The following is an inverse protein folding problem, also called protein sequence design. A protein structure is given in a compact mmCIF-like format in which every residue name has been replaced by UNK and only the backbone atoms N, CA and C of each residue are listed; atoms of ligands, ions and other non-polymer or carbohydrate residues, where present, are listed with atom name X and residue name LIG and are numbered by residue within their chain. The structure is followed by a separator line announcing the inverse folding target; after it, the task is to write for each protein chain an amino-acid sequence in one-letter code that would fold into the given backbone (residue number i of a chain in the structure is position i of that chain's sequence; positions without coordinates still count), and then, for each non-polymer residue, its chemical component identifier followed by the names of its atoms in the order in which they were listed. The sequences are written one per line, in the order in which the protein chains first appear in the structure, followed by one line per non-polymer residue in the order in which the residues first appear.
data_IF_672890161264
#
_entry.id   IF_672890161264
#
_cell.length_a   1.000
_cell.length_b   1.000
_cell.length_c   1.000
_cell.angle_alpha   90.00
_cell.angle_beta   90.00
_cell.angle_gamma   90.00
#
_symmetry.space_group_name_H-M   'P 1'
#
loop_
_entity.id
_entity.type
_entity.pdbx_description
1 polymer ?
#
# COMPACT_ATOMS: atom_id res chain seq x y z
N UNK A 1 -7.39 18.13 2.29
CA UNK A 1 -7.16 16.62 2.00
C UNK A 1 -9.04 16.47 2.38
N UNK A 2 -9.87 16.59 2.00
CA UNK A 2 -11.10 16.32 2.10
C UNK A 2 -11.06 14.45 3.40
N UNK A 3 -12.13 14.78 4.37
CA UNK A 3 -12.34 14.32 5.35
C UNK A 3 -12.68 12.48 4.79
N UNK A 4 -13.43 12.34 3.65
CA UNK A 4 -13.91 11.67 3.29
C UNK A 4 -13.15 10.87 2.08
N UNK A 5 -11.87 11.53 1.65
CA UNK A 5 -11.10 11.26 0.28
C UNK A 5 -9.59 9.94 1.70
N UNK A 6 -9.47 10.64 2.97
CA UNK A 6 -8.53 10.03 3.96
C UNK A 6 -9.19 8.80 4.03
N UNK A 7 -10.81 8.65 4.35
CA UNK A 7 -11.56 7.54 4.75
C UNK A 7 -11.04 6.55 3.80
N UNK A 8 -11.66 6.82 2.70
CA UNK A 8 -11.27 5.90 1.38
C UNK A 8 -10.10 5.62 1.13
N UNK A 9 -8.89 6.22 1.51
CA UNK A 9 -7.58 5.67 1.09
C UNK A 9 -6.96 4.29 2.52
N UNK A 10 -7.40 4.92 3.75
CA UNK A 10 -7.47 4.04 4.66
C UNK A 10 -7.92 2.50 4.08
N UNK A 11 -8.92 2.64 3.74
CA UNK A 11 -10.04 1.21 3.37
C UNK A 11 -9.36 0.41 2.48
N UNK A 12 -8.63 1.19 1.24
CA UNK A 12 -8.03 0.89 0.07
C UNK A 12 -6.91 -0.02 0.59
N UNK A 13 -5.96 0.44 1.50
CA UNK A 13 -5.05 -0.23 2.17
C UNK A 13 -5.17 -1.21 3.05
N UNK A 14 -6.51 -1.01 3.75
CA UNK A 14 -6.25 -2.56 4.44
C UNK A 14 -6.91 -3.29 3.52
N UNK A 15 -7.75 -2.93 2.05
CA UNK A 15 -7.99 -4.33 1.40
C UNK A 15 -6.62 -5.06 0.19
N UNK A 16 -5.55 -4.16 0.43
CA UNK A 16 -4.15 -4.60 0.33
C UNK A 16 -3.82 -5.31 1.01
N UNK A 17 -3.55 -4.99 2.32
CA UNK A 17 -3.13 -5.74 3.42
C UNK A 17 -3.72 -7.27 3.17
N UNK A 18 -5.32 -6.92 3.05
CA UNK A 18 -5.96 -8.49 3.30
C UNK A 18 -5.64 -9.12 2.07
N UNK A 19 -5.47 -8.69 1.00
CA UNK A 19 -4.79 -9.54 -0.33
C UNK A 19 -3.67 -9.92 0.07
N UNK A 20 -2.81 -8.93 0.13
CA UNK A 20 -1.74 -9.79 0.51
C UNK A 20 -1.64 -10.32 1.41
N UNK A 21 -2.34 -10.73 2.27
CA UNK A 21 -2.07 -11.68 2.90
C UNK A 21 -2.59 -12.94 2.98
N UNK A 22 -3.71 -12.73 1.95
CA UNK A 22 -4.42 -14.04 1.77
C UNK A 22 -3.70 -14.61 0.22
N UNK A 23 -2.53 -13.76 -0.22
CA UNK A 23 -1.81 -14.05 -1.04
C UNK A 23 -0.76 -15.50 -0.78
N UNK A 24 -0.65 -16.41 -1.70
CA UNK A 24 -0.08 -17.38 -1.66
C UNK A 24 1.52 -16.79 -1.23
N UNK A 25 2.28 -18.05 -0.38
CA UNK A 25 3.71 -17.91 0.19
C UNK A 25 4.88 -17.37 -0.53
N UNK A 26 4.63 -17.48 -2.30
CA UNK A 26 5.75 -16.55 -2.84
C UNK A 26 5.06 -16.03 -3.89
N UNK A 27 3.83 -15.54 -3.53
CA UNK A 27 3.12 -14.05 -4.37
C UNK A 27 2.84 -13.06 -4.05
N UNK A 28 3.70 -12.61 -2.36
CA UNK A 28 3.43 -11.39 -2.07
C UNK A 28 3.79 -9.75 -2.55
N UNK A 29 4.82 -10.05 -3.57
CA UNK A 29 5.36 -9.20 -4.31
C UNK A 29 4.23 -8.79 -5.76
N UNK A 30 4.20 -9.96 -5.79
CA UNK A 30 3.21 -10.29 -7.27
C UNK A 30 1.63 -9.28 -7.17
N UNK A 31 1.32 -10.03 -6.02
CA UNK A 31 0.06 -9.23 -5.35
C UNK A 31 0.37 -8.13 -4.91
N UNK A 32 1.04 -7.61 -4.54
CA UNK A 32 1.85 -6.07 -4.08
C UNK A 32 0.76 -5.28 -5.44
N UNK A 33 2.02 -5.73 -6.60
CA UNK A 33 1.88 -5.04 -7.85
C UNK A 33 0.41 -4.97 -8.25
N UNK A 34 -0.23 -6.17 -8.57
CA UNK A 34 -1.58 -6.41 -8.59
C UNK A 34 -2.40 -5.01 -8.27
N UNK A 35 -2.07 -5.39 -6.60
CA UNK A 35 -3.30 -4.21 -6.31
C UNK A 35 -2.29 -2.94 -6.48
N UNK A 36 -1.20 -2.71 -7.18
CA UNK A 36 -0.77 -1.50 -7.04
C UNK A 36 -1.28 -0.81 -8.65
N UNK A 37 -1.15 -1.95 -9.40
CA UNK A 37 -2.00 -1.52 -10.64
C UNK A 37 -3.54 -1.16 -10.39
N UNK A 38 -4.26 -1.97 -9.72
CA UNK A 38 -5.75 -1.83 -9.41
C UNK A 38 -6.45 -0.99 -9.16
N UNK A 39 -5.39 -0.56 -8.10
CA UNK A 39 -5.91 0.92 -7.57
C UNK A 39 -4.82 2.16 -7.88
N UNK A 40 -4.02 2.01 -9.12
CA UNK A 40 -2.82 3.13 -9.40
C UNK A 40 -3.98 4.24 -9.53
N UNK A 41 -5.17 4.30 -9.95
CA UNK A 41 -5.71 5.58 -10.32
C UNK A 41 -6.02 5.98 -8.41
N UNK A 42 -6.31 5.91 -7.57
CA UNK A 42 -6.76 5.97 -6.46
C UNK A 42 -5.48 6.15 -5.38
N UNK A 43 -4.30 5.63 -5.87
CA UNK A 43 -3.42 4.93 -4.95
C UNK A 43 -1.90 6.87 -5.55
N UNK A 44 -2.69 7.02 -7.25
CA UNK A 44 -2.14 8.26 -6.88
C UNK A 44 -2.45 9.74 -6.36
N UNK A 45 -3.74 9.48 -5.46
CA UNK A 45 -4.02 10.66 -4.55
C UNK A 45 -2.97 10.65 -3.88
N UNK A 46 -2.80 9.45 -3.10
CA UNK A 46 -1.81 9.16 -1.82
C UNK A 46 0.10 9.25 -2.44
N UNK A 47 0.78 9.67 -1.30
CA UNK A 47 1.76 9.83 -1.42
C UNK A 47 2.77 8.16 -1.31
N UNK A 48 3.67 7.88 -2.15
CA UNK A 48 4.65 6.70 -2.35
C UNK A 48 5.28 6.49 -0.52
N UNK A 49 5.21 7.67 0.25
CA UNK A 49 5.67 7.42 1.53
C UNK A 49 4.43 7.37 2.38
N UNK A 50 3.37 7.27 2.11
CA UNK A 50 2.05 7.09 2.99
C UNK A 50 2.09 5.37 2.89
N UNK A 51 2.27 5.12 1.36
CA UNK A 51 1.60 3.97 1.10
C UNK A 51 2.98 2.71 1.71
N UNK A 52 3.90 3.30 1.46
CA UNK A 52 4.81 2.59 2.50
C UNK A 52 4.70 2.12 3.55
N UNK A 53 4.46 3.70 4.26
CA UNK A 53 4.09 3.48 5.87
C UNK A 53 3.30 2.60 6.31
N UNK A 54 1.86 2.88 5.42
CA UNK A 54 0.48 1.78 5.62
C UNK A 54 0.84 0.38 5.26
N UNK A 55 1.65 -0.02 4.64
CA UNK A 55 1.64 -0.97 4.63
C UNK A 55 2.79 -1.48 5.49
N UNK A 56 3.74 -0.71 6.39
CA UNK A 56 4.31 -1.72 7.46
C UNK A 56 5.89 -1.48 6.73
N UNK A 57 6.29 -1.43 5.07
CA UNK A 57 7.16 -1.61 4.54
C UNK A 57 8.23 -0.32 5.36
N UNK A 58 9.08 -1.07 6.37
CA UNK A 58 9.74 0.49 6.96
C UNK A 58 10.38 0.85 6.34
N UNK A 59 10.61 2.46 6.34
CA UNK A 59 11.58 3.46 5.91
C UNK A 59 12.75 2.82 5.89
N UNK A 60 13.47 1.86 5.66
CA UNK A 60 14.94 1.52 5.62
C UNK A 60 15.32 2.63 4.54
N UNK A 61 15.19 3.83 4.70
CA UNK A 61 16.24 4.74 4.16
C UNK A 61 17.13 5.45 5.57
N UNK A 62 18.22 4.92 5.26
CA UNK A 62 19.76 5.07 6.29
C UNK A 62 19.36 4.51 7.30
N UNK A 63 20.31 2.81 7.01
CA UNK A 63 21.38 2.70 8.18
C UNK A 63 22.62 1.81 7.61
N UNK A 64 23.09 3.24 6.37
CA UNK A 64 24.46 2.52 6.41
C UNK A 64 25.05 4.15 6.75
N UNK A 65 25.27 4.77 7.72
CA UNK A 65 27.21 4.86 7.96
C UNK A 65 26.94 4.92 9.32
#
# INVERSE_FOLDING_TARGET
MNRIEYIMNKVIIEEIKQALTSAPRNGFMAELHLQSIKYAEELGNITAREFCEELGLKPSYGHRV
#
